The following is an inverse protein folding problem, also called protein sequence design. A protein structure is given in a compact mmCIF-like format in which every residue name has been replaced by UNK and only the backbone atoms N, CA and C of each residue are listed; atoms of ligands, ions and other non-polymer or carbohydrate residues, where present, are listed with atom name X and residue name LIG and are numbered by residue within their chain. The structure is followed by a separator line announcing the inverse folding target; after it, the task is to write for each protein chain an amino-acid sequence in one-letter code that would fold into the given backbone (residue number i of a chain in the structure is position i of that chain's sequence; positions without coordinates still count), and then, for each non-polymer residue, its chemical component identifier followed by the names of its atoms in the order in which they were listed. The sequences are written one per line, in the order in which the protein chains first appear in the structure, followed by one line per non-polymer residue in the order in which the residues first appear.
data_IF_847204045107
#
_entry.id   IF_847204045107
#
_cell.length_a   1.000
_cell.length_b   1.000
_cell.length_c   1.000
_cell.angle_alpha   90.00
_cell.angle_beta   90.00
_cell.angle_gamma   90.00
#
_symmetry.space_group_name_H-M   'P 1'
#
loop_
_entity.id
_entity.type
_entity.pdbx_description
1 polymer ?
#
# COMPACT_ATOMS: atom_id res chain seq x y z
N UNK A 1 28.17 -17.06 -24.58
CA UNK A 1 28.63 -16.10 -23.04
C UNK A 1 28.73 -16.38 -21.74
N UNK A 2 29.51 -16.38 -20.70
CA UNK A 2 29.01 -16.88 -19.87
C UNK A 2 29.21 -15.62 -18.31
N UNK A 3 28.72 -16.35 -17.00
CA UNK A 3 29.01 -15.32 -16.28
C UNK A 3 29.83 -14.37 -15.92
N UNK A 4 31.22 -14.95 -15.92
CA UNK A 4 32.01 -13.76 -15.75
C UNK A 4 32.23 -12.74 -16.67
N UNK A 5 31.64 -13.08 -18.51
CA UNK A 5 32.24 -12.10 -19.10
C UNK A 5 30.65 -10.76 -18.92
N UNK A 6 29.32 -11.59 -18.37
CA UNK A 6 28.52 -10.68 -18.12
C UNK A 6 28.95 -9.49 -16.75
N UNK A 7 29.56 -9.89 -15.98
CA UNK A 7 29.70 -9.41 -14.87
C UNK A 7 31.12 -8.39 -15.07
N UNK A 8 32.16 -8.71 -15.84
CA UNK A 8 32.78 -7.82 -16.51
C UNK A 8 32.37 -6.76 -17.66
N UNK A 9 31.99 -7.13 -18.71
CA UNK A 9 31.23 -6.45 -19.49
C UNK A 9 29.78 -5.39 -19.28
N UNK A 10 29.48 -5.95 -18.49
CA UNK A 10 28.17 -5.21 -18.18
C UNK A 10 28.00 -4.41 -16.62
N UNK A 11 29.11 -5.17 -15.44
CA UNK A 11 28.69 -4.38 -14.40
C UNK A 11 29.82 -3.90 -13.98
N UNK A 12 31.12 -4.05 -15.24
CA UNK A 12 32.44 -3.76 -14.84
C UNK A 12 33.07 -4.03 -13.49
N UNK A 13 32.37 -5.47 -13.21
CA UNK A 13 33.19 -6.02 -11.99
C UNK A 13 34.63 -6.28 -12.07
N UNK A 14 35.22 -6.01 -11.03
CA UNK A 14 37.02 -6.45 -11.00
C UNK A 14 37.30 -8.12 -10.60
N UNK A 15 38.33 -8.39 -11.23
CA UNK A 15 38.77 -9.50 -11.20
C UNK A 15 38.72 -10.41 -9.38
N UNK A 16 38.40 -9.48 -8.77
CA UNK A 16 38.64 -9.60 -6.98
C UNK A 16 37.44 -9.63 -7.02
N UNK A 17 36.30 -9.20 -7.30
CA UNK A 17 34.88 -9.41 -7.46
C UNK A 17 34.02 -10.23 -8.17
N UNK A 18 34.50 -10.80 -9.12
CA UNK A 18 34.23 -12.29 -10.01
C UNK A 18 33.37 -13.22 -9.21
N UNK A 19 34.33 -13.95 -8.11
CA UNK A 19 34.08 -14.74 -7.61
C UNK A 19 33.20 -14.88 -6.30
N UNK A 20 32.58 -13.59 -5.92
CA UNK A 20 31.58 -13.29 -4.66
C UNK A 20 31.05 -13.36 -5.19
N UNK A 21 31.05 -12.64 -6.31
CA UNK A 21 29.35 -12.37 -7.41
C UNK A 21 29.08 -13.35 -7.78
N UNK A 22 29.96 -14.59 -8.29
CA UNK A 22 29.07 -15.49 -9.01
C UNK A 22 28.92 -16.64 -7.60
N UNK A 23 29.63 -16.31 -6.44
CA UNK A 23 28.60 -16.87 -5.37
C UNK A 23 27.44 -16.74 -5.04
N UNK A 24 27.17 -15.28 -4.99
CA UNK A 24 25.98 -14.68 -4.39
C UNK A 24 24.88 -14.74 -5.41
N UNK A 25 25.23 -15.18 -6.41
CA UNK A 25 24.41 -15.13 -8.03
C UNK A 25 23.96 -16.76 -7.59
N UNK A 26 24.64 -17.95 -7.51
CA UNK A 26 24.30 -18.86 -7.57
C UNK A 26 23.26 -19.64 -6.15
N UNK A 27 23.70 -18.57 -5.00
CA UNK A 27 23.37 -18.44 -3.94
C UNK A 27 22.09 -18.21 -3.65
N UNK A 28 21.75 -17.05 -4.51
CA UNK A 28 20.24 -16.08 -4.80
C UNK A 28 19.20 -16.97 -5.09
N UNK A 29 20.31 -18.01 -6.61
CA UNK A 29 18.81 -19.13 -7.00
C UNK A 29 18.40 -20.44 -6.50
N UNK A 30 19.73 -20.71 -5.95
CA UNK A 30 19.43 -21.93 -4.82
C UNK A 30 18.82 -22.04 -4.00
N UNK A 31 18.61 -20.71 -3.24
CA UNK A 31 17.80 -20.49 -1.96
C UNK A 31 16.75 -20.29 -2.16
N UNK A 32 16.25 -19.89 -3.54
CA UNK A 32 14.81 -19.24 -3.83
C UNK A 32 13.97 -19.95 -5.14
N UNK A 33 15.05 -21.12 -5.39
CA UNK A 33 14.62 -21.70 -6.75
C UNK A 33 14.75 -23.37 -6.92
N UNK A 34 13.95 -23.95 -7.87
CA UNK A 34 14.69 -25.24 -8.15
C UNK A 34 15.99 -25.19 -8.89
N UNK A 35 16.82 -24.56 -8.51
CA UNK A 35 18.54 -24.41 -9.56
C UNK A 35 19.29 -25.47 -9.35
N UNK A 36 19.25 -26.66 -10.09
CA UNK A 36 20.13 -28.17 -10.38
C UNK A 36 21.43 -27.67 -10.45
N UNK A 37 21.88 -28.57 -9.25
CA UNK A 37 23.40 -28.24 -8.81
C UNK A 37 24.24 -29.16 -9.83
N UNK A 38 25.62 -28.84 -10.57
CA UNK A 38 25.81 -30.04 -11.35
C UNK A 38 27.13 -28.78 -11.94
N UNK A 39 27.49 -29.60 -13.23
CA UNK A 39 29.09 -29.10 -14.05
C UNK A 39 28.66 -28.25 -15.39
N UNK A 40 28.72 -26.87 -15.73
CA UNK A 40 28.55 -25.83 -16.11
C UNK A 40 28.70 -24.77 -15.65
N UNK A 41 28.31 -24.71 -14.54
CA UNK A 41 27.94 -23.38 -13.64
C UNK A 41 27.65 -21.81 -14.24
N UNK A 42 28.58 -21.90 -14.34
CA UNK A 42 28.84 -20.52 -15.36
C UNK A 42 27.54 -20.17 -16.60
N UNK A 43 27.91 -20.76 -17.70
CA UNK A 43 26.97 -20.80 -18.73
C UNK A 43 25.48 -20.74 -17.94
N UNK A 44 24.93 -21.23 -17.52
CA UNK A 44 23.66 -22.26 -16.82
C UNK A 44 23.17 -20.74 -15.63
N UNK A 45 24.22 -20.08 -14.83
CA UNK A 45 23.62 -19.08 -14.05
C UNK A 45 23.92 -17.77 -14.95
N UNK A 46 24.11 -17.97 -16.03
CA UNK A 46 24.17 -16.72 -17.26
C UNK A 46 22.80 -16.71 -17.64
N UNK A 47 22.27 -18.07 -18.68
CA UNK A 47 20.93 -18.10 -18.77
C UNK A 47 19.73 -17.77 -17.50
N UNK A 48 19.83 -17.93 -16.32
CA UNK A 48 19.10 -17.51 -15.32
C UNK A 48 18.97 -16.54 -15.27
N UNK A 49 20.33 -15.41 -14.87
CA UNK A 49 20.33 -13.82 -14.95
C UNK A 49 20.14 -12.94 -16.26
N UNK A 50 19.17 -14.14 -17.27
CA UNK A 50 18.99 -13.17 -18.37
C UNK A 50 17.33 -12.78 -17.48
N UNK A 51 16.90 -13.64 -17.24
CA UNK A 51 15.25 -13.38 -16.35
C UNK A 51 14.80 -11.99 -15.50
N UNK A 52 14.08 -11.76 -15.28
CA UNK A 52 14.37 -10.42 -14.66
C UNK A 52 14.18 -10.54 -13.06
N UNK A 53 13.28 -11.83 -12.92
CA UNK A 53 12.81 -12.30 -11.64
C UNK A 53 14.22 -12.60 -11.16
N UNK A 54 15.46 -13.41 -11.80
CA UNK A 54 16.49 -14.53 -10.88
C UNK A 54 17.75 -13.10 -10.85
N UNK A 55 17.26 -12.17 -12.43
CA UNK A 55 18.31 -11.41 -12.01
C UNK A 55 17.96 -10.49 -10.74
N UNK A 56 16.85 -9.79 -9.92
CA UNK A 56 16.26 -9.35 -9.13
C UNK A 56 17.06 -9.84 -7.91
N UNK A 57 16.73 -11.13 -7.40
CA UNK A 57 16.99 -11.92 -6.80
C UNK A 57 18.73 -11.98 -6.42
N UNK A 58 19.54 -11.75 -7.53
CA UNK A 58 20.69 -11.89 -7.36
C UNK A 58 21.18 -10.15 -6.66
N UNK A 59 20.34 -9.29 -7.54
CA UNK A 59 20.46 -7.97 -7.13
C UNK A 59 20.02 -7.41 -5.40
N UNK A 60 19.20 -8.04 -5.14
CA UNK A 60 19.07 -7.62 -3.56
C UNK A 60 20.15 -8.27 -2.61
N UNK A 61 21.08 -8.84 -3.37
CA UNK A 61 22.00 -9.68 -2.21
C UNK A 61 22.83 -8.73 -2.34
N UNK A 62 23.19 -8.35 -3.71
CA UNK A 62 24.36 -7.29 -4.03
C UNK A 62 24.29 -6.17 -3.23
N UNK A 63 22.98 -5.87 -3.86
CA UNK A 63 23.11 -4.18 -2.73
C UNK A 63 23.48 -4.32 -1.49
N UNK A 64 22.67 -5.49 -0.52
CA UNK A 64 22.94 -5.36 1.04
C UNK A 64 24.20 -5.93 1.27
N UNK A 65 25.16 -6.13 0.08
CA UNK A 65 26.46 -6.87 0.36
C UNK A 65 27.58 -5.77 1.06
N UNK A 66 28.27 -5.95 1.82
CA UNK A 66 29.36 -4.95 2.59
C UNK A 66 30.21 -5.42 1.04
N UNK A 67 31.84 -4.38 1.27
CA UNK A 67 32.59 -4.51 0.35
C UNK A 67 32.01 -5.24 -1.02
N UNK A 68 31.70 -5.10 -1.89
CA UNK A 68 31.14 -4.80 -3.39
C UNK A 68 31.19 -3.25 -3.69
N UNK A 69 31.80 -3.18 -4.73
CA UNK A 69 31.89 -1.54 -4.80
C UNK A 69 30.47 -1.03 -5.39
N UNK A 70 30.44 0.57 -4.99
CA UNK A 70 28.90 1.13 -5.25
C UNK A 70 28.77 1.39 -7.03
N UNK A 71 29.67 1.09 -7.66
CA UNK A 71 29.81 1.07 -9.17
C UNK A 71 28.97 -0.53 -9.65
N UNK A 72 29.33 -1.36 -9.27
CA UNK A 72 28.35 -2.75 -9.33
C UNK A 72 27.27 -2.59 -9.26
N UNK A 73 26.92 -2.10 -7.72
CA UNK A 73 25.82 -2.08 -7.03
C UNK A 73 24.89 -0.73 -8.23
N UNK A 74 25.10 0.73 -8.69
CA UNK A 74 25.04 1.19 -9.74
C UNK A 74 24.09 0.85 -10.75
N UNK A 75 25.42 -0.01 -11.06
CA UNK A 75 24.87 -0.53 -12.95
C UNK A 75 23.80 -2.11 -12.62
N UNK A 76 23.64 -3.13 -11.52
CA UNK A 76 23.42 -3.70 -11.65
C UNK A 76 21.64 -3.41 -10.84
N UNK A 77 21.49 -2.02 -10.05
CA UNK A 77 20.21 -1.44 -9.64
C UNK A 77 19.65 -1.32 -10.97
N UNK A 78 20.15 -0.57 -11.86
CA UNK A 78 19.92 0.26 -13.10
C UNK A 78 19.28 -1.13 -13.88
N UNK A 79 19.92 -2.03 -14.30
CA UNK A 79 19.85 -2.54 -15.07
C UNK A 79 18.48 -3.62 -15.02
N UNK A 80 18.21 -3.71 -13.21
CA UNK A 80 17.26 -4.71 -12.92
C UNK A 80 15.65 -3.89 -13.04
N UNK A 81 15.91 -2.06 -12.57
CA UNK A 81 14.56 -1.50 -13.11
C UNK A 81 14.37 -1.47 -14.68
N UNK A 82 15.53 -1.10 -15.32
CA UNK A 82 14.97 -0.97 -16.65
C UNK A 82 14.81 -2.15 -17.42
N UNK A 83 14.70 -3.35 -16.99
CA UNK A 83 14.65 -4.44 -17.93
C UNK A 83 12.84 -4.68 -17.55
N UNK A 84 12.41 -4.33 -16.43
CA UNK A 84 10.94 -4.49 -16.29
C UNK A 84 10.48 -3.46 -17.21
N UNK A 85 10.95 -2.32 -17.93
CA UNK A 85 10.33 -2.06 -19.17
C UNK A 85 9.86 -2.85 -20.47
N UNK A 86 10.50 -3.90 -20.49
CA UNK A 86 10.67 -5.01 -21.67
C UNK A 86 9.50 -6.25 -20.81
N UNK A 87 9.18 -6.07 -20.08
CA UNK A 87 8.19 -7.04 -19.56
C UNK A 87 7.05 -7.75 -20.60
N UNK A 88 7.37 -9.06 -20.53
CA UNK A 88 6.44 -9.60 -21.89
C UNK A 88 5.53 -10.34 -20.50
N UNK A 89 4.14 -10.51 -21.45
CA UNK A 89 3.11 -11.42 -21.01
C UNK A 89 3.68 -12.65 -20.25
N UNK A 90 3.56 -12.93 -18.94
CA UNK A 90 4.08 -13.88 -18.17
C UNK A 90 5.54 -13.98 -17.41
N UNK A 91 5.99 -12.77 -17.16
CA UNK A 91 7.36 -12.62 -17.26
C UNK A 91 7.20 -11.89 -15.58
N UNK A 92 7.89 -12.42 -14.76
CA UNK A 92 7.21 -11.69 -13.47
C UNK A 92 8.89 -10.20 -13.12
N UNK A 93 8.46 -9.57 -13.32
CA UNK A 93 9.59 -8.47 -12.78
C UNK A 93 10.40 -8.99 -11.31
N UNK A 94 11.74 -8.38 -11.21
CA UNK A 94 12.43 -8.66 -10.85
C UNK A 94 12.35 -8.50 -8.82
N UNK A 95 12.12 -9.23 -8.20
CA UNK A 95 12.29 -8.84 -6.34
C UNK A 95 13.25 -7.77 -6.65
N UNK A 96 12.98 -6.85 -5.18
CA UNK A 96 13.79 -5.60 -5.18
C UNK A 96 13.17 -4.67 -5.48
N UNK A 97 12.39 -4.23 -6.20
CA UNK A 97 11.64 -3.07 -6.73
C UNK A 97 12.12 -2.16 -5.46
N UNK A 98 11.35 -1.88 -4.42
CA UNK A 98 11.83 -1.07 -3.43
C UNK A 98 13.07 -1.31 -3.18
N UNK A 99 13.55 -1.88 -2.64
CA UNK A 99 15.27 -2.12 -1.95
C UNK A 99 16.26 -1.39 -3.25
N UNK A 100 16.67 -1.73 -4.17
CA UNK A 100 16.96 -1.28 -5.74
C UNK A 100 16.64 0.14 -5.58
N UNK A 101 15.36 0.73 -5.69
CA UNK A 101 15.29 2.33 -5.74
C UNK A 101 15.48 2.97 -4.24
N UNK A 102 15.87 2.42 -3.31
CA UNK A 102 16.03 2.91 -2.48
C UNK A 102 16.98 3.14 -2.26
N UNK A 103 18.15 2.38 -3.10
CA UNK A 103 19.55 2.60 -2.47
C UNK A 103 20.12 3.80 -3.83
N UNK A 104 19.49 3.35 -4.81
CA UNK A 104 19.48 4.58 -6.08
C UNK A 104 19.20 5.55 -6.06
N UNK A 105 17.96 5.69 -5.35
CA UNK A 105 17.82 7.26 -4.47
C UNK A 105 18.55 7.85 -3.75
N UNK A 106 19.18 7.05 -2.32
CA UNK A 106 20.26 7.30 -1.31
C UNK A 106 21.23 7.85 -1.69
N UNK A 107 21.78 7.26 -2.77
CA UNK A 107 22.69 7.27 -3.87
C UNK A 107 22.97 8.62 -4.34
N UNK A 108 21.51 9.32 -4.98
CA UNK A 108 21.48 9.75 -5.97
C UNK A 108 21.77 9.92 -7.01
N UNK A 109 21.43 8.83 -7.85
CA UNK A 109 21.57 7.81 -8.71
C UNK A 109 20.43 7.66 -9.49
N UNK A 110 19.28 7.45 -9.35
CA UNK A 110 18.01 7.28 -9.96
C UNK A 110 18.29 8.36 -10.75
N UNK A 111 17.12 7.42 -12.17
CA UNK A 111 17.15 7.50 -13.27
C UNK A 111 15.94 7.86 -13.57
N UNK A 112 15.32 8.61 -14.81
CA UNK A 112 13.86 8.29 -15.25
C UNK A 112 13.43 6.78 -15.68
N UNK A 113 14.54 6.43 -16.26
CA UNK A 113 14.55 5.19 -16.85
C UNK A 113 13.98 4.07 -15.86
N UNK A 114 14.68 4.18 -14.56
CA UNK A 114 14.46 3.32 -13.36
C UNK A 114 12.70 3.39 -12.77
N UNK A 115 12.64 4.89 -12.70
CA UNK A 115 11.51 5.12 -12.58
C UNK A 115 10.10 4.31 -13.41
N UNK A 116 10.74 4.30 -15.01
CA UNK A 116 9.74 3.91 -15.67
C UNK A 116 9.39 2.44 -15.73
N UNK A 117 10.41 1.92 -15.38
CA UNK A 117 11.36 0.71 -14.94
C UNK A 117 10.12 0.19 -13.44
N UNK A 118 10.18 0.48 -12.35
CA UNK A 118 9.73 0.51 -11.47
C UNK A 118 7.83 0.70 -11.35
N UNK A 119 7.21 1.54 -12.63
CA UNK A 119 6.09 1.47 -12.53
C UNK A 119 5.59 0.14 -13.25
N UNK A 120 6.38 -0.10 -14.30
CA UNK A 120 6.35 -1.50 -15.19
C UNK A 120 6.01 -2.67 -14.19
N UNK A 121 7.01 -2.59 -13.36
CA UNK A 121 6.94 -3.80 -12.25
C UNK A 121 6.29 -3.57 -11.44
N UNK A 122 5.24 -2.81 -10.81
CA UNK A 122 4.47 -2.00 -9.88
C UNK A 122 2.93 -2.81 -10.79
N UNK A 123 2.83 -2.83 -11.77
CA UNK A 123 1.70 -2.96 -12.94
C UNK A 123 1.27 -4.48 -12.67
N UNK A 124 2.59 -5.51 -12.52
CA UNK A 124 2.62 -7.00 -12.89
C UNK A 124 2.34 -7.59 -11.55
N UNK A 125 2.69 -6.72 -10.16
CA UNK A 125 3.35 -7.11 -8.83
C UNK A 125 2.08 -7.82 -8.36
N UNK A 126 0.82 -7.46 -8.47
CA UNK A 126 -0.01 -7.57 -7.48
C UNK A 126 -1.02 -9.13 -7.86
N UNK A 127 -0.25 -9.66 -8.73
CA UNK A 127 -1.36 -11.12 -9.23
C UNK A 127 0.17 -11.80 -9.93
N UNK A 128 1.25 -11.93 -9.67
CA UNK A 128 2.34 -12.52 -9.97
C UNK A 128 2.39 -13.51 -8.35
N UNK A 129 2.42 -13.29 -6.99
CA UNK A 129 2.71 -13.67 -5.55
C UNK A 129 2.20 -12.80 -4.99
N UNK A 130 1.65 -13.42 -3.56
CA UNK A 130 1.63 -13.70 -2.69
C UNK A 130 2.98 -13.32 -1.73
N UNK A 131 3.49 -14.28 -1.63
CA UNK A 131 4.94 -14.27 -1.27
C UNK A 131 5.81 -13.04 -0.96
N UNK A 132 5.48 -12.00 -2.35
CA UNK A 132 6.56 -10.79 -2.57
C UNK A 132 6.35 -9.28 -1.18
N UNK A 133 6.54 -9.95 -0.15
CA UNK A 133 6.68 -9.07 0.94
C UNK A 133 8.25 -8.28 0.77
N UNK A 134 8.07 -6.82 0.71
CA UNK A 134 9.13 -6.09 1.06
C UNK A 134 9.18 -5.43 2.67
N UNK A 135 10.13 -4.89 3.30
CA UNK A 135 9.75 -4.44 4.46
C UNK A 135 9.79 -2.50 4.18
N UNK A 136 8.43 -2.18 4.85
CA UNK A 136 8.55 -0.82 5.05
C UNK A 136 9.69 0.17 4.76
N UNK A 137 10.74 -0.09 5.64
CA UNK A 137 11.99 0.36 5.54
C UNK A 137 12.26 0.67 4.35
N UNK A 138 12.37 -0.35 3.44
CA UNK A 138 12.89 0.23 2.27
C UNK A 138 11.90 0.86 1.17
N UNK A 139 10.92 0.68 1.69
CA UNK A 139 9.31 1.37 0.64
C UNK A 139 9.96 2.76 1.02
N UNK A 140 10.12 3.30 2.07
CA UNK A 140 9.82 4.89 2.97
C UNK A 140 10.91 5.41 1.96
N UNK A 141 12.19 5.06 1.87
CA UNK A 141 13.42 5.45 0.94
C UNK A 141 13.00 5.65 0.08
N UNK A 142 12.92 4.39 -0.57
CA UNK A 142 12.60 4.87 -2.52
C UNK A 142 11.35 5.59 -2.61
N UNK A 143 10.56 5.75 -1.71
CA UNK A 143 9.18 6.79 -1.74
C UNK A 143 9.96 8.53 -1.98
N UNK A 144 10.81 8.54 -1.12
CA UNK A 144 11.53 10.22 -0.79
C UNK A 144 12.40 10.19 -2.05
N UNK A 145 13.28 9.23 -2.29
CA UNK A 145 13.67 9.23 -3.94
C UNK A 145 12.66 9.98 -5.40
N UNK A 146 11.92 8.77 -5.37
CA UNK A 146 10.66 8.99 -6.68
C UNK A 146 10.18 9.89 -6.49
N UNK A 147 9.57 10.41 -5.50
CA UNK A 147 8.92 11.93 -5.48
C UNK A 147 9.65 13.26 -5.42
N UNK A 148 10.93 13.36 -5.35
CA UNK A 148 11.56 14.32 -5.58
C UNK A 148 12.60 14.89 -6.51
N UNK A 149 12.00 13.78 -7.63
CA UNK A 149 12.76 13.40 -9.30
C UNK A 149 11.98 14.96 -9.82
N UNK A 150 12.45 16.11 -10.02
CA UNK A 150 11.80 16.80 -10.96
C UNK A 150 11.43 16.83 -11.90
N UNK A 151 11.92 15.66 -12.47
CA UNK A 151 11.39 14.87 -13.97
C UNK A 151 10.10 14.33 -13.99
N UNK A 152 9.17 13.89 -12.83
CA UNK A 152 8.01 13.17 -12.90
C UNK A 152 7.10 14.17 -12.57
N UNK A 153 6.02 14.04 -13.68
CA UNK A 153 4.97 15.38 -13.29
C UNK A 153 4.47 14.74 -12.63
N UNK A 154 3.09 15.57 -12.22
CA UNK A 154 2.45 15.86 -10.85
C UNK A 154 1.13 14.37 -11.40
N UNK A 155 0.57 14.35 -12.94
CA UNK A 155 -0.51 13.42 -12.85
C UNK A 155 0.44 11.63 -12.69
N UNK A 156 1.77 11.76 -13.23
CA UNK A 156 2.57 10.56 -13.13
C UNK A 156 2.74 10.37 -11.83
N UNK A 157 3.37 11.37 -10.63
CA UNK A 157 3.21 11.09 -9.34
C UNK A 157 1.98 10.02 -8.37
N UNK A 158 0.49 11.09 -8.88
CA UNK A 158 -0.71 10.65 -8.53
C UNK A 158 -0.45 8.75 -8.75
N UNK A 159 -0.84 8.78 -10.03
CA UNK A 159 -0.61 7.79 -10.38
C UNK A 159 0.25 6.50 -9.69
N UNK A 160 1.33 6.72 -9.23
CA UNK A 160 2.62 5.81 -8.66
C UNK A 160 2.26 5.91 -7.37
N UNK A 161 1.63 6.79 -6.75
CA UNK A 161 1.19 6.89 -5.56
C UNK A 161 0.01 5.77 -5.72
N UNK A 162 -0.24 5.81 -6.43
CA UNK A 162 -2.24 4.95 -6.50
C UNK A 162 -1.64 3.70 -6.80
N UNK A 163 -1.22 3.13 -7.56
CA UNK A 163 -0.06 2.00 -7.87
C UNK A 163 0.93 1.50 -6.69
N UNK A 164 1.78 1.83 -5.86
CA UNK A 164 2.15 1.27 -4.49
C UNK A 164 1.37 1.37 -3.98
N UNK A 165 -0.35 2.13 -3.44
CA UNK A 165 -0.24 1.66 -2.18
C UNK A 165 -1.67 0.66 -2.95
N UNK A 166 -1.86 0.21 -3.97
CA UNK A 166 -2.76 -0.70 -4.55
C UNK A 166 -1.48 -1.82 -4.43
N UNK A 167 -0.56 -2.18 -4.74
CA UNK A 167 0.45 -2.98 -4.49
C UNK A 167 0.57 -3.29 -3.48
N UNK A 168 0.56 -2.80 -2.22
CA UNK A 168 1.18 -3.12 -1.35
C UNK A 168 0.24 -3.55 0.17
N UNK A 169 -1.27 -2.71 -0.40
CA UNK A 169 -2.35 -2.98 0.25
C UNK A 169 -2.60 -4.68 0.19
N UNK A 170 -2.59 -4.76 -1.03
CA UNK A 170 -2.87 -6.67 -1.54
C UNK A 170 -1.72 -7.40 -1.31
N UNK A 171 -0.59 -6.64 -1.05
CA UNK A 171 0.73 -7.81 -0.63
C UNK A 171 1.13 -7.09 0.57
N UNK A 172 0.87 -7.94 1.42
CA UNK A 172 1.55 -7.72 2.93
C UNK A 172 0.79 -6.45 3.75
N UNK A 173 -0.46 -6.06 2.98
CA UNK A 173 -1.57 -5.57 4.03
C UNK A 173 -0.73 -3.97 5.12
N UNK A 174 0.33 -3.14 4.05
CA UNK A 174 1.21 -2.23 4.36
C UNK A 174 0.78 -0.98 3.85
N UNK A 175 0.15 -0.76 2.82
CA UNK A 175 -0.57 0.01 2.74
C UNK A 175 -1.05 1.60 3.45
N UNK A 176 -1.21 1.24 4.52
CA UNK A 176 -2.08 2.03 5.51
C UNK A 176 -0.48 2.87 6.07
N UNK A 177 0.46 2.14 6.34
CA UNK A 177 1.58 2.34 6.79
C UNK A 177 2.41 3.65 5.68
N UNK A 178 2.17 3.14 4.42
CA UNK A 178 2.72 3.60 3.22
C UNK A 178 2.25 4.80 2.81
N UNK A 179 0.91 5.08 2.80
CA UNK A 179 0.32 6.12 3.02
C UNK A 179 0.34 6.86 3.98
N UNK A 180 0.60 6.64 5.30
CA UNK A 180 0.75 7.63 6.52
C UNK A 180 2.45 8.43 5.67
N UNK A 181 3.63 7.81 5.41
CA UNK A 181 4.49 7.97 5.23
C UNK A 181 3.80 8.94 4.19
N UNK A 182 3.35 8.82 2.74
CA UNK A 182 3.32 9.60 1.77
C UNK A 182 2.64 11.02 2.20
N UNK A 183 1.81 10.88 2.59
CA UNK A 183 0.84 12.32 3.44
C UNK A 183 1.74 13.18 4.07
N UNK A 184 3.04 12.85 5.15
CA UNK A 184 4.18 13.54 5.29
C UNK A 184 4.94 13.98 4.47
N UNK A 185 5.62 13.57 3.74
CA UNK A 185 6.56 13.75 2.29
C UNK A 185 6.37 14.87 1.69
N UNK A 186 7.25 16.07 1.98
CA UNK A 186 7.49 17.34 1.66
C UNK A 186 7.18 17.67 0.50
N UNK A 187 7.46 16.45 -0.42
CA UNK A 187 8.10 16.65 -2.00
C UNK A 187 6.40 16.49 -2.84
N UNK A 188 5.43 15.73 -1.85
CA UNK A 188 4.85 15.87 -2.50
C UNK A 188 3.73 17.23 -1.92
N UNK A 189 3.04 17.93 -2.13
CA UNK A 189 2.43 19.12 -2.42
C UNK A 189 0.89 18.89 -2.10
N UNK A 190 0.62 19.93 -0.88
CA UNK A 190 -1.02 19.89 -0.63
C UNK A 190 -1.87 19.30 -1.69
N UNK A 191 -1.99 19.93 -2.96
CA UNK A 191 -2.84 19.67 -4.05
C UNK A 191 -3.10 18.42 -4.42
N UNK A 192 -1.61 17.66 -4.48
CA UNK A 192 -0.86 16.22 -4.99
C UNK A 192 -1.70 15.53 -3.89
N UNK A 193 -1.44 15.27 -3.26
CA UNK A 193 -1.98 14.99 -1.57
C UNK A 193 -3.77 14.55 -1.75
N UNK A 194 -4.14 15.43 -2.04
CA UNK A 194 -5.57 15.85 -2.02
C UNK A 194 -6.37 15.06 -2.59
N UNK A 195 -5.46 15.08 -4.07
CA UNK A 195 -6.04 14.70 -5.05
C UNK A 195 -6.09 13.18 -4.82
N UNK A 196 -5.20 12.46 -4.40
CA UNK A 196 -5.23 11.05 -4.16
C UNK A 196 -5.93 10.20 -3.45
N UNK A 197 -6.01 11.05 -2.50
CA UNK A 197 -7.07 11.33 -1.12
C UNK A 197 -8.97 11.17 -1.84
N UNK A 198 -8.81 12.36 -2.80
CA UNK A 198 -10.51 12.56 -3.40
C UNK A 198 -10.22 11.18 -4.11
N UNK A 199 -9.41 10.38 -4.94
CA UNK A 199 -9.59 9.34 -6.11
C UNK A 199 -9.71 8.33 -5.14
N UNK A 200 -8.95 8.17 -3.87
CA UNK A 200 -8.98 6.95 -3.08
C UNK A 200 -10.89 6.80 -2.26
N UNK A 201 -10.48 7.93 -2.16
CA UNK A 201 -12.71 7.83 -1.12
C UNK A 201 -13.27 7.68 -2.59
N UNK A 202 -13.75 8.03 -3.49
CA UNK A 202 -14.62 8.12 -4.56
C UNK A 202 -14.49 6.38 -5.20
N UNK A 203 -13.51 6.18 -5.40
CA UNK A 203 -13.16 4.63 -5.70
C UNK A 203 -12.39 3.71 -5.38
N UNK A 204 -13.48 2.18 -4.99
CA UNK A 204 -12.58 1.50 -4.64
C UNK A 204 -11.74 0.51 -5.44
N UNK A 205 -11.77 0.73 -6.81
CA UNK A 205 -11.03 0.48 -7.75
C UNK A 205 -9.63 1.72 -8.09
N UNK A 206 -8.73 2.28 -7.97
CA UNK A 206 -8.36 3.29 -8.35
C UNK A 206 -8.13 3.46 -9.81
N UNK A 207 -8.01 2.42 -10.56
CA UNK A 207 -7.79 1.96 -12.00
C UNK A 207 -9.08 1.42 -12.57
N UNK A 208 -10.29 2.32 -12.56
CA UNK A 208 -10.91 0.94 -13.30
C UNK A 208 -11.12 0.87 -14.40
N UNK A 209 -11.20 -0.16 -14.93
CA UNK A 209 -11.26 -0.67 -16.59
C UNK A 209 -12.19 0.77 -17.45
N UNK A 210 -11.13 0.71 -18.50
CA UNK A 210 -11.51 2.15 -19.17
C UNK A 210 -11.82 3.44 -18.63
N UNK A 211 -11.68 3.67 -17.90
CA UNK A 211 -11.99 4.68 -17.01
C UNK A 211 -11.26 5.33 -16.68
N UNK A 212 -9.65 5.20 -16.32
CA UNK A 212 -8.86 5.96 -15.90
C UNK A 212 -7.94 6.44 -16.66
N UNK A 213 -7.37 7.80 -17.01
CA UNK A 213 -6.81 8.37 -18.29
C UNK A 213 -4.90 8.14 -17.49
N UNK A 214 -4.04 6.92 -18.04
CA UNK A 214 -2.85 7.05 -17.29
C UNK A 214 -2.09 7.51 -18.50
N UNK A 215 -0.85 8.70 -18.22
CA UNK A 215 -0.28 9.89 -18.13
C UNK A 215 0.61 9.15 -19.20
N UNK A 216 1.52 7.93 -18.91
CA UNK A 216 1.43 6.98 -19.56
C UNK A 216 1.14 5.67 -20.79
N UNK A 217 1.23 5.47 -21.57
CA UNK A 217 0.59 4.89 -22.28
C UNK A 217 0.45 3.30 -21.72
N UNK A 218 -1.03 2.59 -21.47
CA UNK A 218 -0.76 1.28 -20.63
C UNK A 218 -1.97 0.73 -21.67
N UNK A 219 -1.43 -0.63 -22.12
CA UNK A 219 -2.20 -1.33 -22.51
C UNK A 219 -3.60 -2.14 -21.62
N UNK A 220 -4.23 -2.21 -22.31
CA UNK A 220 -5.30 -3.08 -22.16
C UNK A 220 -4.94 -4.24 -20.82
N UNK A 221 -4.21 -5.13 -20.81
CA UNK A 221 -3.83 -5.86 -19.90
C UNK A 221 -3.06 -5.71 -19.19
N UNK A 222 -2.51 -4.11 -18.95
CA UNK A 222 -1.81 -3.75 -18.05
C UNK A 222 -2.64 -3.10 -16.98
N UNK A 223 -4.01 -2.72 -17.38
CA UNK A 223 -5.00 -1.88 -16.80
C UNK A 223 -5.83 -3.32 -16.61
N UNK A 224 -6.04 -4.25 -16.78
CA UNK A 224 -6.52 -5.74 -16.24
C UNK A 224 -6.35 -5.26 -15.15
N UNK A 225 -4.52 -5.73 -15.01
CA UNK A 225 -3.42 -5.96 -13.83
C UNK A 225 -3.83 -5.00 -13.26
N UNK A 226 -4.09 -3.71 -13.09
CA UNK A 226 -3.96 -2.74 -12.57
C UNK A 226 -5.30 -2.79 -11.61
N UNK A 227 -6.25 -2.58 -12.16
CA UNK A 227 -7.85 -3.28 -12.03
C UNK A 227 -8.06 -3.62 -10.35
N UNK A 228 -7.41 -3.51 -8.94
CA UNK A 228 -7.58 -3.95 -8.07
C UNK A 228 -8.44 -3.19 -7.13
N UNK A 229 -8.85 -4.02 -6.39
CA UNK A 229 -9.26 -3.51 -5.00
C UNK A 229 -8.49 -2.78 -4.06
N UNK A 230 -8.71 -1.73 -3.37
CA UNK A 230 -8.21 -1.40 -1.96
C UNK A 230 -9.25 -2.45 -1.05
N UNK A 231 -8.53 -3.34 -0.61
CA UNK A 231 -8.86 -4.37 0.27
C UNK A 231 -7.72 -5.02 1.18
N UNK A 232 -7.51 -5.27 2.34
CA UNK A 232 -8.50 -4.41 3.50
C UNK A 232 -8.86 -3.00 2.90
N UNK A 233 -9.55 -2.06 3.41
CA UNK A 233 -9.98 -0.57 3.10
C UNK A 233 -9.01 0.41 3.88
N UNK A 234 -8.11 -0.14 4.35
CA UNK A 234 -6.87 0.94 5.55
C UNK A 234 -7.12 1.93 5.09
N UNK A 235 -6.41 2.43 3.90
CA UNK A 235 -6.03 3.37 3.26
C UNK A 235 -7.44 4.35 2.67
N UNK A 236 -8.65 3.67 2.42
CA UNK A 236 -9.87 4.65 1.94
C UNK A 236 -10.25 5.41 3.50
N UNK A 237 -10.10 4.85 4.36
CA UNK A 237 -10.37 4.97 5.98
C UNK A 237 -9.30 6.23 6.25
N UNK A 238 -8.65 6.07 5.77
CA UNK A 238 -7.58 6.96 6.33
C UNK A 238 -7.84 8.08 5.54
N UNK A 239 -7.98 8.18 4.08
CA UNK A 239 -8.10 9.51 3.17
C UNK A 239 -9.35 10.33 3.58
N UNK A 240 -10.35 9.81 4.16
CA UNK A 240 -11.23 11.25 4.57
C UNK A 240 -10.67 11.57 5.70
N UNK A 241 -10.08 11.42 6.65
CA UNK A 241 -9.68 12.22 7.51
C UNK A 241 -8.25 12.86 6.83
N UNK A 242 -7.67 12.62 6.38
CA UNK A 242 -6.42 13.52 5.37
C UNK A 242 -7.02 14.03 4.72
N UNK A 243 -8.25 14.24 4.04
CA UNK A 243 -8.64 15.57 3.32
C UNK A 243 -9.29 16.23 3.75
N UNK A 244 -9.72 16.70 4.96
CA UNK A 244 -10.10 17.36 6.11
C UNK A 244 -8.72 17.95 6.56
N UNK A 245 -7.79 17.17 7.08
CA UNK A 245 -6.68 17.63 7.38
C UNK A 245 -5.75 18.40 6.39
N UNK A 246 -6.11 18.30 5.53
CA UNK A 246 -5.87 19.05 3.83
C UNK A 246 -6.23 19.98 3.35
N UNK A 247 -7.40 20.68 4.17
CA UNK A 247 -8.14 21.93 3.94
C UNK A 247 -9.88 21.70 3.40
N UNK A 248 -10.62 20.38 3.12
CA UNK A 248 -11.51 20.15 2.91
C UNK A 248 -12.35 20.08 4.17
N UNK A 249 -13.44 20.62 4.08
CA UNK A 249 -14.61 21.11 4.78
C UNK A 249 -15.31 19.92 5.39
N UNK A 250 -14.74 20.29 7.15
CA UNK A 250 -15.13 18.68 7.84
C UNK A 250 -16.71 18.74 7.92
N UNK A 251 -17.42 19.27 8.00
CA UNK A 251 -18.65 19.20 7.98
C UNK A 251 -19.36 18.87 6.84
N UNK A 252 -19.16 19.30 5.99
CA UNK A 252 -19.12 18.71 4.03
C UNK A 252 -19.24 17.20 4.04
N UNK A 253 -17.91 17.04 4.57
CA UNK A 253 -17.25 15.75 4.38
C UNK A 253 -18.59 14.15 4.95
N UNK A 254 -18.88 14.85 6.34
CA UNK A 254 -19.04 14.15 7.59
C UNK A 254 -20.57 14.21 6.98
N UNK A 255 -21.58 15.15 6.48
CA UNK A 255 -23.13 14.93 6.04
C UNK A 255 -22.82 14.66 4.79
N UNK A 256 -21.70 14.42 3.99
CA UNK A 256 -21.79 13.48 2.59
C UNK A 256 -21.49 12.26 2.84
N UNK A 257 -20.83 12.02 3.56
CA UNK A 257 -20.50 10.33 4.03
C UNK A 257 -21.35 9.62 5.34
N UNK A 258 -21.69 10.04 5.48
CA UNK A 258 -22.66 9.08 6.71
C UNK A 258 -23.68 9.39 6.37
N UNK A 259 -24.06 8.93 5.48
CA UNK A 259 -25.82 9.00 4.13
C UNK A 259 -25.60 7.03 3.70
N UNK A 260 -27.05 6.52 3.65
CA UNK A 260 -26.94 5.42 3.22
C UNK A 260 -26.34 4.64 2.35
N UNK A 261 -26.38 5.59 1.05
CA UNK A 261 -25.68 5.43 -0.19
C UNK A 261 -24.03 5.28 0.01
N UNK A 262 -23.43 5.80 0.89
CA UNK A 262 -22.02 5.75 1.01
C UNK A 262 -21.89 4.25 1.18
N UNK A 263 -22.61 3.67 2.24
CA UNK A 263 -21.96 2.18 2.48
C UNK A 263 -23.07 1.06 1.74
N UNK A 264 -23.77 1.68 0.78
CA UNK A 264 -24.10 0.08 -0.60
C UNK A 264 -23.34 0.08 -1.88
N UNK A 265 -21.89 0.64 -1.55
CA UNK A 265 -20.83 0.38 -2.63
C UNK A 265 -19.88 -0.42 -2.28
N UNK A 266 -18.62 -1.07 -2.77
CA UNK A 266 -17.61 -1.49 -2.63
C UNK A 266 -16.87 -0.89 -1.68
N UNK A 267 -16.46 -1.41 -0.41
CA UNK A 267 -15.66 -0.06 0.35
C UNK A 267 -16.20 0.76 1.15
N UNK A 268 -17.79 0.83 0.74
CA UNK A 268 -18.21 2.36 1.04
C UNK A 268 -18.65 2.56 2.64
N UNK A 269 -18.36 1.17 3.77
CA UNK A 269 -18.54 0.86 4.73
C UNK A 269 -16.79 1.42 5.00
N UNK A 270 -15.75 1.14 4.63
CA UNK A 270 -14.65 2.42 4.77
C UNK A 270 -14.50 3.37 4.75
N UNK A 271 -15.21 4.05 3.81
CA UNK A 271 -15.62 5.35 3.78
C UNK A 271 -16.10 5.92 4.65
N UNK A 272 -17.19 5.56 5.32
CA UNK A 272 -18.48 6.06 6.34
C UNK A 272 -17.37 5.77 7.69
N UNK A 273 -16.70 4.48 7.84
CA UNK A 273 -15.66 4.11 8.53
C UNK A 273 -14.59 5.16 8.94
N UNK A 274 -14.23 5.97 7.92
CA UNK A 274 -13.20 6.78 7.81
C UNK A 274 -14.07 8.68 8.38
N UNK A 275 -15.14 8.53 8.03
CA UNK A 275 -15.99 10.04 8.39
C UNK A 275 -16.52 9.35 9.83
N UNK A 276 -16.38 8.01 10.81
CA UNK A 276 -16.53 8.41 12.04
C UNK A 276 -14.93 8.71 13.02
N UNK A 277 -14.10 8.31 11.86
CA UNK A 277 -12.79 8.63 13.16
C UNK A 277 -12.50 10.33 12.82
N UNK A 278 -13.02 10.75 11.67
CA UNK A 278 -12.79 12.36 11.49
C UNK A 278 -13.73 12.63 12.16
N UNK A 279 -15.13 12.10 12.79
CA UNK A 279 -16.46 13.08 13.87
C UNK A 279 -15.20 12.61 14.96
N UNK A 280 -14.55 11.51 15.72
CA UNK A 280 -13.84 11.09 16.94
C UNK A 280 -12.81 12.38 16.93
N UNK A 281 -11.99 12.40 15.81
CA UNK A 281 -10.58 14.00 15.62
C UNK A 281 -11.30 15.11 16.17
N UNK A 282 -12.47 15.20 15.71
CA UNK A 282 -13.28 16.97 15.56
C UNK A 282 -14.39 16.92 16.84
N UNK A 283 -14.06 15.95 17.47
CA UNK A 283 -15.67 15.71 18.70
C UNK A 283 -15.84 16.87 19.51
N UNK A 284 -14.89 17.43 19.91
CA UNK A 284 -14.97 18.56 20.74
C UNK A 284 -14.94 20.38 19.69
N UNK A 285 -14.31 20.03 18.69
CA UNK A 285 -14.81 20.80 17.49
C UNK A 285 -16.20 21.33 17.02
N UNK A 286 -16.56 20.27 17.17
CA UNK A 286 -17.49 19.87 16.42
C UNK A 286 -19.27 20.25 17.48
N UNK A 287 -20.40 21.20 16.86
CA UNK A 287 -21.47 21.72 17.91
C UNK A 287 -22.13 20.14 18.67
N UNK A 288 -22.70 20.09 20.14
CA UNK A 288 -23.08 18.51 20.69
C UNK A 288 -24.16 18.38 19.91
N UNK A 289 -25.11 19.39 19.75
CA UNK A 289 -26.31 18.61 18.63
C UNK A 289 -26.13 18.01 17.58
N UNK A 290 -24.88 19.03 16.44
CA UNK A 290 -24.30 18.64 15.40
C UNK A 290 -23.67 16.59 15.55
N UNK A 291 -22.75 16.87 16.45
CA UNK A 291 -21.92 15.36 16.49
C UNK A 291 -22.81 14.59 17.21
N UNK A 292 -24.04 14.44 18.32
CA UNK A 292 -24.71 13.55 18.32
C UNK A 292 -26.00 13.62 17.06
N UNK A 293 -26.02 14.34 16.31
CA UNK A 293 -27.09 13.95 14.96
C UNK A 293 -26.45 13.47 13.91
N UNK A 294 -25.11 13.47 13.79
CA UNK A 294 -24.47 12.61 12.95
C UNK A 294 -23.88 11.42 13.66
N UNK A 295 -23.39 10.90 14.53
CA UNK A 295 -23.62 9.39 15.46
C UNK A 295 -24.90 8.97 15.50
N UNK A 296 -25.68 9.31 15.33
CA UNK A 296 -27.30 8.69 15.30
C UNK A 296 -27.72 8.07 14.01
N UNK A 297 -27.26 9.10 12.40
CA UNK A 297 -26.93 8.85 11.07
C UNK A 297 -26.40 7.29 10.94
N UNK A 298 -25.24 7.71 11.86
CA UNK A 298 -24.24 6.36 11.39
C UNK A 298 -24.46 5.19 12.13
N UNK A 299 -25.43 5.33 13.13
CA UNK A 299 -26.17 4.13 13.77
C UNK A 299 -27.18 3.41 13.26
N UNK A 300 -28.18 4.08 12.07
CA UNK A 300 -28.83 3.77 11.56
C UNK A 300 -28.64 3.26 9.93
N UNK A 301 -27.02 3.69 9.80
CA UNK A 301 -26.47 3.21 8.16
C UNK A 301 -26.92 1.90 8.22
N UNK A 302 -27.07 1.03 6.69
CA UNK A 302 -27.38 -0.09 6.53
C UNK A 302 -26.31 -0.92 6.48
N UNK A 303 -24.82 -0.95 7.16
CA UNK A 303 -24.31 -1.64 7.12
C UNK A 303 -23.73 -1.63 8.72
N UNK A 304 -23.71 -2.96 8.78
CA UNK A 304 -23.66 -3.89 10.13
C UNK A 304 -22.02 -3.03 10.87
N UNK A 305 -21.13 -3.35 10.48
CA UNK A 305 -19.52 -2.84 10.40
C UNK A 305 -19.69 -1.27 11.14
N UNK A 306 -20.18 -0.64 10.15
CA UNK A 306 -19.90 0.79 10.74
C UNK A 306 -21.44 1.23 12.07
N UNK A 307 -22.34 0.59 12.19
CA UNK A 307 -22.91 0.91 12.92
C UNK A 307 -22.66 0.27 14.25
N UNK A 308 -21.46 -0.65 14.33
CA UNK A 308 -20.70 -1.70 15.44
C UNK A 308 -19.79 -0.47 15.90
N UNK A 309 -19.13 0.30 15.08
CA UNK A 309 -18.17 1.38 15.51
C UNK A 309 -18.78 2.39 15.85
N UNK A 310 -20.31 3.15 14.78
CA UNK A 310 -20.59 4.19 15.65
C UNK A 310 -21.06 4.07 17.18
N UNK A 311 -21.87 2.71 17.42
CA UNK A 311 -22.12 2.23 18.85
C UNK A 311 -20.58 2.30 19.95
N UNK A 312 -19.23 2.13 19.40
CA UNK A 312 -18.01 2.03 19.93
C UNK A 312 -17.90 3.36 20.40
N UNK A 313 -17.70 4.43 19.08
CA UNK A 313 -17.36 5.62 19.32
C UNK A 313 -18.25 6.43 20.13
N UNK A 314 -20.41 6.05 20.16
CA UNK A 314 -20.88 6.54 21.31
C UNK A 314 -20.76 6.08 22.85
N UNK A 315 -20.13 5.11 22.95
CA UNK A 315 -19.53 4.45 24.63
C UNK A 315 -18.42 5.32 25.04
N UNK A 316 -17.43 5.50 24.03
CA UNK A 316 -16.44 6.35 24.25
C UNK A 316 -16.25 7.94 24.63
N UNK A 317 -17.84 8.59 24.09
CA UNK A 317 -18.26 9.90 24.52
C UNK A 317 -19.17 10.11 25.46
N UNK A 318 -20.14 9.10 25.13
CA UNK A 318 -21.64 9.02 25.75
C UNK A 318 -21.85 8.17 26.90
N UNK A 319 -21.08 6.81 27.23
CA UNK A 319 -20.96 6.10 27.95
C UNK A 319 -22.15 4.72 27.67
N UNK A 320 -22.73 3.84 28.42
CA UNK A 320 -22.85 2.78 28.22
C UNK A 320 -24.56 3.16 28.12
N UNK A 321 -24.92 4.31 28.15
CA UNK A 321 -26.73 4.72 27.50
C UNK A 321 -26.25 4.65 26.36
N UNK A 322 -25.52 4.90 25.65
CA UNK A 322 -25.63 4.91 24.04
C UNK A 322 -25.17 3.78 23.51
N UNK A 323 -24.47 2.62 24.12
CA UNK A 323 -24.15 1.44 24.24
C UNK A 323 -25.57 0.56 24.07
N UNK A 324 -26.44 0.51 24.89
CA UNK A 324 -27.85 0.08 25.01
C UNK A 324 -28.60 -0.06 23.88
N UNK A 325 -28.44 1.23 23.13
CA UNK A 325 -29.47 1.20 22.13
C UNK A 325 -28.96 0.15 20.93
N UNK A 326 -27.92 0.08 21.09
CA UNK A 326 -27.40 -1.45 20.36
C UNK A 326 -28.09 -2.84 20.18
N UNK A 327 -28.36 -2.94 21.29
CA UNK A 327 -29.73 -3.94 22.08
C UNK A 327 -30.98 -4.08 21.38
N UNK A 328 -31.15 -3.20 20.37
CA UNK A 328 -32.60 -2.36 19.38
C UNK A 328 -32.01 -2.70 18.09
N UNK A 329 -30.97 -2.81 17.89
CA UNK A 329 -30.59 -3.21 16.26
C UNK A 329 -31.22 -4.01 15.50
N UNK A 330 -31.19 -3.52 13.98
CA UNK A 330 -32.10 -4.47 13.59
C UNK A 330 -31.06 -6.18 13.05
N UNK A 331 -29.62 -6.12 13.41
CA UNK A 331 -28.92 -6.55 12.97
C UNK A 331 -28.54 -7.74 14.55
N UNK A 332 -29.15 -9.16 14.24
CA UNK A 332 -28.86 -9.65 15.26
C UNK A 332 -27.47 -10.37 16.31
N UNK A 333 -26.69 -10.00 15.24
CA UNK A 333 -25.18 -9.71 15.38
C UNK A 333 -24.89 -8.56 16.37
N UNK A 334 -25.17 -7.56 16.08
CA UNK A 334 -24.96 -6.10 16.59
C UNK A 334 -25.65 -5.75 18.15
N UNK A 335 -26.86 -6.99 18.25
CA UNK A 335 -27.05 -6.92 19.18
C UNK A 335 -26.88 -8.43 20.44
N UNK A 336 -26.55 -8.86 19.73
CA UNK A 336 -25.74 -9.86 21.04
C UNK A 336 -24.07 -9.75 21.31
N UNK A 337 -23.94 -8.81 20.71
CA UNK A 337 -22.25 -8.20 20.39
C UNK A 337 -22.85 -7.21 21.79
N UNK A 338 -23.43 -6.24 21.56
CA UNK A 338 -23.65 -5.32 22.52
C UNK A 338 -24.30 -6.17 23.96
N UNK A 339 -24.70 -6.87 23.82
CA UNK A 339 -25.07 -7.92 25.17
C UNK A 339 -24.28 -8.41 25.68
N UNK A 340 -23.02 -9.09 25.26
CA UNK A 340 -21.82 -9.29 26.11
C UNK A 340 -20.68 -8.76 26.21
N UNK A 341 -21.11 -7.32 25.55
CA UNK A 341 -20.84 -6.20 25.98
C UNK A 341 -21.04 -5.72 27.52
N UNK A 342 -22.03 -5.21 27.32
CA UNK A 342 -22.80 -4.57 28.44
C UNK A 342 -22.57 -5.35 29.58
N UNK A 343 -22.63 -6.54 29.45
CA UNK A 343 -22.26 -7.71 30.50
C UNK A 343 -21.14 -7.26 30.92
N UNK A 344 -20.34 -7.74 30.34
CA UNK A 344 -18.70 -7.35 30.91
C UNK A 344 -18.31 -5.64 31.47
N UNK A 345 -19.23 -4.81 31.31
CA UNK A 345 -18.90 -3.69 31.63
C UNK A 345 -19.42 -3.65 33.05
N UNK A 346 -20.67 -3.91 33.04
CA UNK A 346 -21.44 -4.19 34.33
C UNK A 346 -20.62 -4.92 35.15
N UNK A 347 -20.09 -6.52 35.06
CA UNK A 347 -19.08 -7.21 35.84
C UNK A 347 -18.16 -6.22 36.38
N UNK A 348 -17.92 -5.01 35.63
CA UNK A 348 -16.31 -3.84 36.22
C UNK A 348 -15.34 -4.17 35.02
N UNK A 349 -15.35 -4.55 33.97
CA UNK A 349 -14.24 -4.93 33.01
C UNK A 349 -14.87 -3.24 32.05
N UNK A 350 -14.13 -2.38 32.63
CA UNK A 350 -14.72 -1.15 31.77
C UNK A 350 -13.63 -0.78 31.09
N UNK A 351 -13.79 -0.58 29.82
CA UNK A 351 -12.36 -0.46 29.08
C UNK A 351 -12.02 0.93 28.91
N UNK A 352 -10.52 1.13 29.23
CA UNK A 352 -9.99 2.74 28.85
C UNK A 352 -10.56 3.17 27.82
N UNK A 353 -9.98 4.70 27.52
CA UNK A 353 -9.92 5.05 26.65
C UNK A 353 -9.54 4.92 25.38
N UNK A 354 -7.73 4.24 26.03
CA UNK A 354 -6.76 3.54 25.07
C UNK A 354 -7.36 2.22 24.07
N UNK A 355 -8.48 1.25 25.15
CA UNK A 355 -9.00 0.06 24.30
C UNK A 355 -10.03 0.56 23.61
N UNK A 356 -10.87 1.68 23.73
CA UNK A 356 -11.79 2.07 23.06
C UNK A 356 -10.90 2.26 21.38
N UNK A 357 -9.93 3.62 21.79
CA UNK A 357 -9.25 4.03 20.65
C UNK A 357 -8.45 2.53 19.82
N UNK A 358 -8.40 1.37 20.27
CA UNK A 358 -8.14 0.51 19.67
C UNK A 358 -8.91 -0.38 18.71
N UNK A 359 -10.07 -0.89 19.74
CA UNK A 359 -11.01 -1.42 18.55
C UNK A 359 -11.29 -0.21 17.61
N UNK A 360 -11.86 0.65 18.11
CA UNK A 360 -12.03 1.72 16.77
C UNK A 360 -10.94 1.67 15.68
N UNK A 361 -9.55 1.41 16.30
CA UNK A 361 -9.04 1.05 14.79
C UNK A 361 -8.30 -0.58 14.42
N UNK A 362 -9.07 -1.11 14.35
CA UNK A 362 -9.27 -2.60 14.33
C UNK A 362 -10.10 -2.42 12.41
N UNK A 363 -9.52 -3.61 11.45
CA UNK A 363 -9.95 -3.47 10.51
C UNK A 363 -11.48 -3.90 10.57
N UNK A 364 -12.14 -3.55 9.36
CA UNK A 364 -13.37 -4.39 9.40
C UNK A 364 -13.08 -5.63 9.17
N UNK A 365 -13.92 -6.13 9.74
CA UNK A 365 -13.83 -7.98 8.88
C UNK A 365 -14.38 -7.68 7.34
N UNK A 366 -14.37 -8.90 6.45
CA UNK A 366 -14.22 -9.05 5.16
C UNK A 366 -15.63 -9.48 5.58
N UNK A 367 -17.03 -8.92 4.79
CA UNK A 367 -17.83 -9.45 4.95
C UNK A 367 -17.21 -10.88 3.36
N UNK A 368 -17.49 -12.12 4.03
CA UNK A 368 -16.74 -13.53 3.42
C UNK A 368 -18.75 -13.80 2.26
N UNK A 369 -18.66 -12.66 1.32
CA UNK A 369 -18.98 -12.94 0.32
C UNK A 369 -18.86 -13.69 -1.30
#
# INVERSE_FOLDING_TARGET
MNTTIFLQRHLDATDEEIPRLIEMATAALSSSTDYPGGSGNEERLWRYLQYPYYLGLFAQRVVAAEGISPHVKEKLGHAVLQINMHLEQGQEPGPGLFQLTSWLAQAGLLSHDDYLGLRKGLIWLPRLTDNYVEDAELIMPACDGIFRDPQIRREQMIELVLMILTAKEAIGDQGRVIFDHLMQLTALNKSLKREVCQIVVEHAIPFPRGEYQHPIETSAAEQDRLSIRFLPGGVRRLSVVWLARLGKDSMELLKRLLKPNTVRGHGGDQVASGALDLLDEQWQDIPEETRLGLLRKAADLPDTAVRKRAYILGEKYLGLDFLRQALDDKAKSLREWAEERLERRERGELATEEDLAAELMEELEEDDE
#
